data_IF_792648734485
#
_entry.id   IF_792648734485
#
_cell.length_a   1.000
_cell.length_b   1.000
_cell.length_c   1.000
_cell.angle_alpha   90.00
_cell.angle_beta   90.00
_cell.angle_gamma   90.00
#
_symmetry.space_group_name_H-M   'P 1'
#
loop_
_entity.id
_entity.type
_entity.pdbx_description
1 polymer ?
#
# COMPACT_ATOMS: atom_id res chain seq x y z
N UNK A 1 29.79 -53.59 11.53
CA UNK A 1 31.35 -53.53 11.63
C UNK A 1 31.34 -51.57 11.83
N UNK A 2 32.49 -50.83 12.33
CA UNK A 2 32.97 -49.11 12.33
C UNK A 2 32.46 -48.72 11.61
N UNK A 3 33.26 -49.40 10.28
CA UNK A 3 33.14 -49.22 8.87
C UNK A 3 32.14 -49.14 8.28
N UNK A 4 31.15 -49.65 8.99
CA UNK A 4 29.54 -49.19 8.44
C UNK A 4 28.91 -48.27 8.97
N UNK A 5 29.06 -47.96 10.53
CA UNK A 5 28.63 -46.76 11.07
C UNK A 5 29.08 -45.69 10.55
N UNK A 6 31.01 -45.48 10.08
CA UNK A 6 31.37 -44.28 9.27
C UNK A 6 30.95 -44.08 7.71
N UNK A 7 30.56 -45.24 7.40
CA UNK A 7 29.92 -45.19 5.94
C UNK A 7 28.24 -44.42 5.61
N UNK A 8 27.78 -44.75 7.34
CA UNK A 8 26.21 -44.32 7.25
C UNK A 8 26.30 -42.97 7.49
N UNK A 9 27.07 -42.52 8.46
CA UNK A 9 27.48 -41.14 8.68
C UNK A 9 28.10 -39.85 7.90
N UNK A 10 28.88 -40.49 6.75
CA UNK A 10 29.74 -39.45 6.36
C UNK A 10 28.87 -38.54 5.49
N UNK A 11 28.01 -39.14 5.18
CA UNK A 11 26.73 -37.78 4.74
C UNK A 11 26.17 -36.83 5.76
N UNK A 12 26.25 -37.42 6.77
CA UNK A 12 26.08 -36.04 7.66
C UNK A 12 26.90 -35.44 8.38
N UNK A 13 28.35 -35.75 8.03
CA UNK A 13 29.60 -35.09 7.99
C UNK A 13 29.79 -34.09 7.23
N UNK A 14 29.84 -34.79 5.85
CA UNK A 14 29.97 -33.79 4.31
C UNK A 14 29.34 -32.91 4.49
N UNK A 15 27.61 -33.15 4.96
CA UNK A 15 26.86 -31.86 5.26
C UNK A 15 27.10 -30.89 5.81
N UNK A 16 27.86 -31.35 7.20
CA UNK A 16 28.13 -30.63 8.24
C UNK A 16 29.34 -29.50 7.13
N UNK A 17 30.34 -30.04 7.20
CA UNK A 17 31.62 -29.31 6.28
C UNK A 17 31.50 -28.41 5.36
N UNK A 18 30.42 -28.83 4.48
CA UNK A 18 29.99 -28.13 3.19
C UNK A 18 30.05 -26.00 3.62
N UNK A 19 30.78 -25.82 3.18
CA UNK A 19 30.79 -24.47 3.50
C UNK A 19 30.00 -23.82 2.68
N UNK A 20 29.81 -24.48 1.26
CA UNK A 20 28.76 -23.59 -0.07
C UNK A 20 27.59 -23.77 0.39
N UNK A 21 27.05 -24.45 1.61
CA UNK A 21 25.11 -24.21 1.90
C UNK A 21 25.29 -22.26 1.64
N UNK A 22 24.34 -22.71 0.55
CA UNK A 22 23.41 -21.32 0.98
C UNK A 22 22.91 -21.65 1.88
N UNK A 23 22.57 -22.16 3.11
CA UNK A 23 21.87 -22.43 4.22
C UNK A 23 21.01 -20.92 4.24
N UNK A 24 19.30 -20.81 4.09
CA UNK A 24 18.91 -19.85 4.35
C UNK A 24 18.08 -20.03 5.53
N UNK A 25 18.84 -19.79 6.38
CA UNK A 25 18.36 -19.77 8.01
C UNK A 25 17.36 -18.80 8.20
N UNK A 26 16.64 -19.33 8.96
CA UNK A 26 15.20 -18.88 9.51
C UNK A 26 15.37 -17.74 10.17
N UNK A 27 14.65 -16.86 10.53
CA UNK A 27 15.15 -15.57 10.94
C UNK A 27 15.31 -16.30 12.86
N UNK A 28 14.27 -16.66 13.50
CA UNK A 28 13.86 -17.49 14.57
C UNK A 28 15.72 -17.88 14.57
N UNK A 29 16.61 -18.72 13.85
CA UNK A 29 17.82 -19.33 13.84
C UNK A 29 18.65 -18.25 14.05
N UNK A 30 18.57 -17.27 13.00
CA UNK A 30 19.63 -15.86 13.39
C UNK A 30 19.75 -15.54 14.45
N UNK A 31 18.36 -15.08 15.15
CA UNK A 31 18.53 -14.14 16.41
C UNK A 31 19.35 -15.06 17.27
N UNK A 32 18.49 -16.44 17.32
CA UNK A 32 19.01 -16.96 18.67
C UNK A 32 20.70 -17.25 18.58
N UNK A 33 21.26 -17.30 17.15
CA UNK A 33 22.74 -17.74 17.08
C UNK A 33 23.82 -16.37 17.02
N UNK A 34 22.65 -15.29 16.87
CA UNK A 34 23.57 -14.34 17.17
C UNK A 34 22.80 -13.33 18.49
N UNK A 35 22.24 -13.95 19.34
CA UNK A 35 22.02 -13.59 20.30
C UNK A 35 21.03 -11.63 20.13
N UNK A 36 20.26 -11.65 19.53
CA UNK A 36 19.85 -10.35 18.99
C UNK A 36 18.54 -10.23 19.70
N UNK A 37 19.03 -8.98 20.51
CA UNK A 37 18.13 -8.86 21.33
C UNK A 37 16.67 -8.28 20.65
N UNK A 38 15.56 -7.86 21.63
CA UNK A 38 14.24 -7.51 21.15
C UNK A 38 14.73 -5.80 20.89
N UNK A 39 15.58 -5.22 21.59
CA UNK A 39 15.49 -3.99 21.65
C UNK A 39 16.60 -3.56 20.17
N UNK A 40 17.31 -4.36 19.61
CA UNK A 40 18.01 -4.27 18.64
C UNK A 40 17.36 -4.49 17.29
N UNK A 41 16.32 -5.59 17.13
CA UNK A 41 14.92 -5.74 16.63
C UNK A 41 14.20 -4.90 16.48
N UNK A 42 14.34 -3.38 16.92
CA UNK A 42 13.39 -2.53 16.82
C UNK A 42 13.91 -1.38 15.72
N UNK A 43 15.69 -1.63 15.23
CA UNK A 43 16.20 -1.07 14.40
C UNK A 43 16.68 -1.33 13.24
N UNK A 44 16.19 -3.18 12.90
CA UNK A 44 16.71 -3.67 12.00
C UNK A 44 15.40 -4.08 11.65
N UNK A 45 15.50 -4.27 10.01
CA UNK A 45 14.70 -4.76 9.03
C UNK A 45 14.38 -5.89 8.64
N UNK A 46 15.05 -6.25 8.24
CA UNK A 46 15.12 -8.02 7.70
C UNK A 46 15.24 -9.14 8.88
N UNK A 47 16.52 -9.54 9.89
CA UNK A 47 16.19 -10.26 10.82
C UNK A 47 15.18 -9.67 12.42
N UNK A 48 13.99 -10.06 12.08
CA UNK A 48 12.93 -9.65 13.12
C UNK A 48 12.14 -10.75 13.54
N UNK A 49 11.79 -11.21 14.49
CA UNK A 49 10.73 -11.87 14.84
C UNK A 49 9.71 -12.07 14.66
N UNK A 50 8.81 -12.80 14.55
CA UNK A 50 7.19 -13.10 14.42
C UNK A 50 6.45 -12.36 15.59
N UNK A 51 7.39 -11.63 16.59
CA UNK A 51 6.31 -11.16 17.55
C UNK A 51 7.03 -9.56 17.67
N UNK A 52 7.80 -9.08 17.31
CA UNK A 52 8.24 -7.57 16.47
C UNK A 52 7.90 -7.46 15.43
N UNK A 53 7.21 -8.06 14.05
CA UNK A 53 6.81 -8.09 12.91
C UNK A 53 4.82 -7.98 13.76
N UNK A 54 4.45 -8.45 14.39
CA UNK A 54 2.79 -8.53 15.17
C UNK A 54 3.27 -6.88 15.52
N UNK A 55 4.00 -6.47 16.29
CA UNK A 55 3.77 -5.07 16.90
C UNK A 55 4.25 -3.93 15.93
N UNK A 56 4.85 -4.26 15.38
CA UNK A 56 4.63 -3.21 14.03
C UNK A 56 3.48 -3.44 13.41
N UNK A 57 3.04 -4.53 12.93
CA UNK A 57 1.42 -4.55 12.36
C UNK A 57 0.06 -3.83 13.26
N UNK A 58 0.29 -3.94 14.30
CA UNK A 58 -0.72 -3.28 15.51
C UNK A 58 -0.29 -2.12 15.46
N UNK A 59 0.72 -1.48 15.62
CA UNK A 59 0.95 -0.09 15.25
C UNK A 59 0.40 0.71 13.60
N UNK A 60 0.62 -0.31 13.07
CA UNK A 60 0.16 0.41 11.75
C UNK A 60 -1.13 0.48 11.67
N UNK A 61 -1.60 -0.70 11.90
CA UNK A 61 -2.68 -0.72 12.33
C UNK A 61 -3.54 -0.16 13.21
N UNK A 62 -3.29 0.52 14.18
CA UNK A 62 -3.79 1.64 15.10
C UNK A 62 -3.46 2.90 14.50
N UNK A 63 -2.68 3.34 13.94
CA UNK A 63 -3.17 4.52 13.08
C UNK A 63 -4.00 4.37 11.66
N UNK A 64 -4.19 3.31 11.48
CA UNK A 64 -5.50 2.66 10.21
C UNK A 64 -6.39 2.82 10.98
N UNK A 65 -6.70 2.08 12.06
CA UNK A 65 -8.18 2.25 13.26
C UNK A 65 -8.64 3.60 13.43
N UNK A 66 -7.79 4.70 13.60
CA UNK A 66 -8.38 6.17 13.80
C UNK A 66 -8.28 6.55 12.06
N UNK A 67 -9.03 5.92 11.02
CA UNK A 67 -8.88 6.22 9.81
C UNK A 67 -10.00 7.26 8.91
N UNK A 68 -10.57 8.07 10.29
CA UNK A 68 -11.40 9.30 10.44
C UNK A 68 -10.24 10.57 10.82
N UNK A 69 -9.14 9.99 11.60
CA UNK A 69 -7.86 10.78 11.80
C UNK A 69 -6.78 10.63 10.75
N UNK A 70 -6.96 9.53 10.25
CA UNK A 70 -5.81 9.78 8.86
C UNK A 70 -6.56 10.10 7.97
N UNK A 71 -7.50 10.19 7.39
CA UNK A 71 -8.59 10.73 6.57
C UNK A 71 -8.10 12.46 6.49
N UNK A 72 -8.32 12.82 7.97
CA UNK A 72 -8.38 14.32 8.21
C UNK A 72 -6.95 14.67 7.76
N UNK A 73 -6.00 13.96 8.45
CA UNK A 73 -4.41 13.95 8.27
C UNK A 73 -4.08 14.33 6.72
N UNK A 74 -4.49 13.28 5.85
CA UNK A 74 -4.51 13.49 4.57
C UNK A 74 -4.82 14.76 3.83
N UNK A 75 -6.39 15.10 4.33
CA UNK A 75 -7.23 16.20 3.61
C UNK A 75 -6.27 17.21 3.89
N UNK A 76 -5.79 17.49 5.29
CA UNK A 76 -5.00 18.81 5.71
C UNK A 76 -3.46 18.77 4.88
N UNK A 77 -2.84 17.54 5.10
CA UNK A 77 -1.44 17.33 4.01
C UNK A 77 -2.27 18.30 2.23
N UNK A 78 -3.09 17.87 1.83
CA UNK A 78 -3.31 18.13 0.61
C UNK A 78 -3.69 19.31 0.29
N UNK A 79 -4.32 20.27 1.56
CA UNK A 79 -4.76 21.48 1.99
C UNK A 79 -3.60 22.33 2.14
N UNK A 80 -2.11 22.03 2.96
CA UNK A 80 -1.27 22.57 3.38
C UNK A 80 -0.15 22.92 1.79
N UNK A 81 -0.60 21.88 0.89
CA UNK A 81 0.45 21.67 -0.48
C UNK A 81 -0.79 22.63 -1.80
N UNK A 82 -1.62 23.25 -1.07
CA UNK A 82 -2.61 24.12 -2.51
C UNK A 82 -3.46 22.90 -3.35
N UNK A 83 -3.40 22.01 -3.23
CA UNK A 83 -4.20 20.91 -4.23
C UNK A 83 -5.46 20.52 -3.58
N UNK A 84 -6.55 20.47 -4.48
CA UNK A 84 -7.87 20.37 -4.70
C UNK A 84 -7.90 18.69 -4.76
N UNK A 85 -8.92 18.43 -3.05
CA UNK A 85 -8.98 16.92 -3.27
C UNK A 85 -9.75 16.61 -4.62
N UNK A 86 -9.83 15.47 -5.00
CA UNK A 86 -10.39 14.78 -5.67
C UNK A 86 -11.79 14.92 -6.24
N UNK A 87 -12.58 14.84 -4.82
CA UNK A 87 -14.16 14.99 -4.84
C UNK A 87 -14.08 16.54 -5.15
N UNK A 88 -13.40 17.36 -4.71
CA UNK A 88 -13.43 19.11 -4.79
C UNK A 88 -13.24 19.18 -6.38
N UNK A 89 -12.31 18.53 -7.14
CA UNK A 89 -11.91 18.41 -8.78
C UNK A 89 -13.00 18.17 -9.82
N UNK A 90 -13.72 16.79 -9.12
CA UNK A 90 -15.42 16.34 -9.73
C UNK A 90 -15.95 17.62 -9.81
N UNK A 91 -16.31 17.83 -8.64
CA UNK A 91 -17.34 18.86 -7.98
C UNK A 91 -17.59 19.90 -8.76
N UNK A 92 -16.22 20.73 -9.06
CA UNK A 92 -15.82 22.07 -9.96
C UNK A 92 -16.04 21.84 -11.71
N UNK A 93 -15.72 20.31 -12.12
CA UNK A 93 -15.88 19.83 -12.97
C UNK A 93 -17.27 19.88 -13.51
N UNK A 94 -17.92 19.38 -12.87
CA UNK A 94 -19.28 19.16 -12.68
C UNK A 94 -20.19 20.20 -13.29
N UNK A 95 -19.98 21.11 -11.94
CA UNK A 95 -20.22 22.70 -12.29
C UNK A 95 -20.08 23.59 -13.40
N UNK A 96 -18.84 23.57 -13.69
CA UNK A 96 -18.58 23.83 -14.99
C UNK A 96 -19.09 23.13 -16.46
N UNK A 97 -19.57 21.79 -16.47
CA UNK A 97 -20.75 21.06 -17.19
C UNK A 97 -22.15 21.82 -17.55
N UNK A 98 -22.71 21.88 -16.01
CA UNK A 98 -23.87 22.14 -15.91
C UNK A 98 -24.04 23.82 -16.43
N UNK A 99 -23.44 24.88 -16.13
CA UNK A 99 -22.99 26.14 -16.61
C UNK A 99 -22.88 25.71 -18.09
N UNK A 100 -22.39 24.93 -19.13
CA UNK A 100 -22.25 24.72 -19.89
C UNK A 100 -23.67 24.08 -20.79
N UNK A 101 -24.09 23.17 -20.17
CA UNK A 101 -25.42 22.63 -20.31
C UNK A 101 -27.05 23.36 -20.49
N UNK A 102 -26.59 24.54 -19.48
CA UNK A 102 -27.41 26.10 -19.24
C UNK A 102 -27.67 26.93 -20.26
N UNK A 103 -26.33 27.49 -20.66
CA UNK A 103 -26.00 27.86 -22.15
C UNK A 103 -26.12 26.86 -23.29
N UNK A 104 -26.97 25.74 -23.47
CA UNK A 104 -27.36 25.54 -24.50
C UNK A 104 -26.32 24.65 -24.76
N UNK A 105 -25.43 24.07 -24.33
CA UNK A 105 -23.82 23.30 -25.28
C UNK A 105 -24.53 22.11 -25.27
N UNK A 106 -24.10 21.08 -26.58
CA UNK A 106 -23.92 19.55 -26.12
C UNK A 106 -23.44 19.15 -25.63
N UNK A 107 -22.84 17.90 -24.96
CA UNK A 107 -22.17 16.88 -24.43
C UNK A 107 -21.18 16.98 -25.27
N UNK A 108 -21.32 16.89 -26.80
CA UNK A 108 -19.94 16.75 -27.55
C UNK A 108 -18.99 17.84 -27.71
N UNK A 109 -19.45 18.96 -27.30
CA UNK A 109 -19.01 20.46 -27.42
C UNK A 109 -18.54 20.82 -26.03
N UNK A 110 -19.07 20.40 -25.04
CA UNK A 110 -18.45 20.37 -23.45
C UNK A 110 -16.94 19.26 -23.76
N UNK A 111 -17.76 18.31 -24.06
CA UNK A 111 -16.22 17.45 -23.72
C UNK A 111 -14.71 17.91 -24.54
N UNK A 112 -15.16 18.29 -25.67
CA UNK A 112 -14.13 18.87 -26.71
C UNK A 112 -13.87 20.03 -26.19
N UNK A 113 -14.67 21.11 -25.91
CA UNK A 113 -13.68 22.35 -25.10
C UNK A 113 -13.59 22.20 -23.88
N UNK A 114 -13.82 21.49 -23.42
CA UNK A 114 -12.98 21.50 -21.59
C UNK A 114 -11.85 20.36 -21.57
N UNK A 115 -11.41 19.37 -22.93
CA UNK A 115 -10.42 18.34 -23.22
C UNK A 115 -10.32 17.24 -22.59
N UNK A 116 -11.80 16.76 -22.12
CA UNK A 116 -12.63 15.78 -21.14
C UNK A 116 -12.63 14.37 -22.16
N UNK A 117 -12.24 13.27 -21.69
CA UNK A 117 -13.26 11.95 -22.43
C UNK A 117 -14.42 12.30 -22.87
N UNK A 118 -14.97 10.98 -23.35
CA UNK A 118 -16.54 11.33 -23.97
C UNK A 118 -17.34 10.50 -22.36
N UNK A 119 -16.57 9.70 -22.13
CA UNK A 119 -16.94 8.77 -21.08
C UNK A 119 -17.23 9.66 -20.27
N UNK A 120 -16.13 10.31 -19.52
CA UNK A 120 -15.99 10.75 -18.20
C UNK A 120 -17.33 12.34 -18.07
N UNK A 121 -17.44 13.20 -19.30
CA UNK A 121 -18.56 14.22 -19.51
C UNK A 121 -20.03 13.09 -19.28
N UNK A 122 -20.17 12.25 -19.87
CA UNK A 122 -21.44 11.36 -19.66
C UNK A 122 -21.93 11.34 -18.43
N UNK A 123 -20.97 10.26 -17.75
CA UNK A 123 -20.71 9.80 -16.58
C UNK A 123 -21.21 10.89 -15.16
N UNK A 124 -20.67 12.53 -15.72
CA UNK A 124 -20.83 13.48 -14.73
C UNK A 124 -22.26 14.02 -15.01
N UNK A 125 -23.01 13.97 -16.55
CA UNK A 125 -24.07 14.44 -17.01
C UNK A 125 -25.03 13.59 -16.01
N UNK A 126 -24.87 12.07 -16.01
CA UNK A 126 -25.78 11.46 -15.38
C UNK A 126 -25.77 11.23 -14.04
N UNK A 127 -24.98 11.71 -13.73
CA UNK A 127 -24.97 11.87 -12.12
C UNK A 127 -25.40 12.91 -11.72
N UNK A 128 -25.49 14.13 -12.70
CA UNK A 128 -26.23 15.56 -12.71
C UNK A 128 -27.89 15.32 -12.73
N UNK A 129 -28.19 14.76 -13.77
CA UNK A 129 -29.74 13.86 -13.84
C UNK A 129 -29.75 13.15 -13.03
N UNK A 130 -29.54 12.13 -12.28
CA UNK A 130 -29.99 11.29 -11.10
C UNK A 130 -29.54 12.67 -9.65
N UNK A 131 -29.33 13.72 -9.64
CA UNK A 131 -29.57 14.65 -8.65
C UNK A 131 -30.96 15.74 -8.59
N UNK A 132 -31.08 15.26 -10.30
CA UNK A 132 -32.32 16.29 -10.38
C UNK A 132 -31.40 17.24 -10.75
N UNK A 133 -30.86 17.65 -11.04
CA UNK A 133 -30.16 19.32 -11.36
C UNK A 133 -30.43 19.39 -13.07
N UNK A 134 -30.53 18.46 -13.77
CA UNK A 134 -30.88 18.99 -15.40
C UNK A 134 -31.95 17.96 -15.87
#
# INVERSE_FOLDING_TARGET
>A
SEREVIRATRSAERCYLDKNKQYKYKNETLIELLEITEEEQRNMTIIISKEEYKRRKRIRNKNSYDGEKAKKIYQEKLKSQGKLSEKEKISQRREKILDLLDKGHTQKEIYTLMKISKRTCINDVNFLREQGLI
#
